data_IF_069930384220
#
_entry.id   IF_069930384220
#
_cell.length_a   1.000
_cell.length_b   1.000
_cell.length_c   1.000
_cell.angle_alpha   90.00
_cell.angle_beta   90.00
_cell.angle_gamma   90.00
#
_symmetry.space_group_name_H-M   'P 1'
#
loop_
_entity.id
_entity.type
_entity.pdbx_description
1 polymer ?
#
# COMPACT_ATOMS: atom_id res chain seq x y z
N UNK A 1 -10.74 -6.79 -14.21
CA UNK A 1 -10.41 -5.13 -14.06
C UNK A 1 -9.68 -6.38 -12.93
N UNK A 2 -8.74 -5.72 -12.47
CA UNK A 2 -7.34 -5.88 -11.60
C UNK A 2 -8.29 -5.47 -10.07
N UNK A 3 -8.71 -5.95 -9.06
CA UNK A 3 -8.94 -5.16 -7.74
C UNK A 3 -7.83 -5.11 -6.73
N UNK A 4 -8.14 -3.90 -6.24
CA UNK A 4 -6.72 -3.67 -5.19
C UNK A 4 -7.41 -2.88 -4.18
N UNK A 5 -6.35 -2.97 -3.18
CA UNK A 5 -6.36 -2.01 -1.50
C UNK A 5 -5.12 -1.55 -1.49
N UNK A 6 -5.04 -0.08 -1.34
CA UNK A 6 -3.80 0.45 -0.35
C UNK A 6 -4.37 1.01 0.65
N UNK A 7 -3.00 0.32 1.85
CA UNK A 7 -2.82 0.62 2.84
C UNK A 7 -1.83 1.60 3.05
N UNK A 8 -2.43 2.43 4.23
CA UNK A 8 -1.42 3.24 4.79
C UNK A 8 -1.12 2.28 6.26
N UNK A 9 0.20 2.58 6.25
CA UNK A 9 0.63 1.53 7.68
C UNK A 9 1.28 2.57 8.17
N UNK A 10 2.01 2.19 9.80
CA UNK A 10 2.94 2.72 10.27
C UNK A 10 3.92 1.73 10.99
N UNK A 11 4.95 1.72 10.39
CA UNK A 11 6.04 0.76 10.07
C UNK A 11 6.26 0.58 11.95
N UNK A 12 6.68 -0.49 12.67
CA UNK A 12 7.38 -0.92 13.26
C UNK A 12 8.81 -0.60 13.34
N UNK A 13 9.51 0.33 13.64
CA UNK A 13 11.07 0.25 13.73
C UNK A 13 11.50 -1.40 14.40
N UNK A 14 10.74 -1.99 15.37
CA UNK A 14 11.21 -3.31 15.62
C UNK A 14 10.48 -4.65 14.88
N UNK A 15 11.58 -5.29 15.25
CA UNK A 15 10.84 -6.90 14.24
C UNK A 15 9.97 -7.54 15.48
N UNK A 16 8.85 -8.32 14.60
CA UNK A 16 8.24 -9.30 15.44
C UNK A 16 8.71 -10.71 14.91
N UNK A 17 8.35 -11.54 15.99
CA UNK A 17 8.67 -12.73 15.39
C UNK A 17 7.53 -13.48 15.62
N UNK A 18 7.34 -14.63 14.32
CA UNK A 18 6.45 -15.10 14.53
C UNK A 18 6.61 -17.07 13.98
N UNK A 19 6.40 -17.92 14.28
CA UNK A 19 6.82 -19.37 14.32
C UNK A 19 6.89 -19.48 12.41
N UNK A 20 5.97 -19.35 12.06
CA UNK A 20 5.47 -19.43 10.63
C UNK A 20 6.44 -18.43 9.54
N UNK A 21 6.85 -17.38 10.08
CA UNK A 21 7.32 -15.84 9.84
C UNK A 21 8.30 -15.32 10.63
N UNK A 22 9.71 -15.79 10.42
CA UNK A 22 11.00 -14.73 11.20
C UNK A 22 10.62 -13.58 10.76
N UNK A 23 11.39 -13.14 11.99
CA UNK A 23 11.93 -11.67 11.39
C UNK A 23 11.19 -10.86 10.28
N UNK A 24 10.10 -10.34 11.16
CA UNK A 24 8.95 -8.84 10.16
C UNK A 24 8.87 -7.63 10.74
N UNK A 25 8.44 -6.28 10.07
CA UNK A 25 8.20 -5.27 10.94
C UNK A 25 6.29 -5.35 11.09
N UNK A 26 6.26 -5.36 12.24
CA UNK A 26 4.56 -5.23 12.57
C UNK A 26 4.35 -3.52 12.08
N UNK A 27 2.96 -4.06 11.68
CA UNK A 27 2.56 -2.75 11.00
C UNK A 27 0.90 -2.51 11.29
N UNK A 28 1.01 -1.02 12.03
CA UNK A 28 -0.14 -0.24 12.03
C UNK A 28 -1.00 -0.41 11.08
N UNK A 29 -2.30 -0.72 10.68
CA UNK A 29 -3.17 0.01 9.67
C UNK A 29 -3.64 1.10 9.99
N UNK A 30 -3.67 1.95 9.86
CA UNK A 30 -3.87 3.69 9.87
C UNK A 30 -5.30 3.77 8.95
N UNK A 31 -5.30 3.79 7.32
CA UNK A 31 -6.41 3.55 6.68
C UNK A 31 -6.28 2.85 5.45
N UNK A 32 -7.27 2.41 5.10
CA UNK A 32 -7.17 1.63 3.62
C UNK A 32 -8.72 2.07 2.73
N UNK A 33 -8.09 2.14 1.60
CA UNK A 33 -9.24 2.65 0.30
C UNK A 33 -8.64 1.20 -1.05
N UNK A 34 -10.01 1.13 -1.03
CA UNK A 34 -10.06 0.22 -1.71
C UNK A 34 -10.46 0.80 -3.89
N UNK A 35 -9.37 0.17 -4.61
CA UNK A 35 -9.05 0.74 -6.13
C UNK A 35 -9.86 -0.74 -6.65
N UNK A 36 -10.85 -1.06 -7.05
CA UNK A 36 -11.44 -2.10 -8.00
C UNK A 36 -11.13 -1.15 -9.48
N UNK A 37 -9.57 -1.29 -10.20
CA UNK A 37 -9.67 -1.33 -11.38
C UNK A 37 -8.43 -0.04 -11.41
N UNK A 38 -7.08 -0.74 -11.08
CA UNK A 38 -6.00 -0.57 -11.55
C UNK A 38 -5.06 -0.34 -13.07
N UNK A 39 -5.19 0.60 -13.77
CA UNK A 39 -4.36 0.47 -14.95
C UNK A 39 -3.29 -0.21 -15.25
N UNK A 40 -2.54 -0.95 -15.96
CA UNK A 40 -1.82 -1.55 -16.76
C UNK A 40 -0.18 -0.79 -16.27
N UNK A 41 -0.34 0.57 -16.62
CA UNK A 41 0.49 1.40 -16.34
C UNK A 41 1.47 2.14 -15.20
N UNK A 42 -0.55 2.06 -14.26
CA UNK A 42 -0.09 2.65 -13.02
C UNK A 42 0.54 1.06 -11.67
N UNK A 43 0.02 -0.01 -12.10
CA UNK A 43 0.29 -1.03 -11.52
C UNK A 43 1.93 -1.80 -11.75
N UNK A 44 2.29 -1.21 -13.15
CA UNK A 44 3.86 -1.58 -13.26
C UNK A 44 4.46 -0.34 -12.79
N UNK A 45 4.40 0.78 -12.61
CA UNK A 45 4.85 1.45 -12.05
C UNK A 45 4.68 1.33 -10.12
N UNK A 46 3.66 1.16 -9.88
CA UNK A 46 3.57 0.35 -8.42
C UNK A 46 4.61 -0.70 -8.23
N UNK A 47 4.58 -1.74 -9.16
CA UNK A 47 5.37 -2.97 -9.14
C UNK A 47 7.02 -3.31 -9.43
N UNK A 48 7.35 -1.49 -9.65
CA UNK A 48 8.53 -1.02 -9.66
C UNK A 48 9.29 -0.95 -8.33
N UNK A 49 8.52 -0.26 -7.37
CA UNK A 49 9.09 -0.34 -5.98
C UNK A 49 9.48 -1.82 -5.29
N UNK A 50 10.12 -1.56 -4.38
CA UNK A 50 10.67 -2.72 -3.67
C UNK A 50 9.65 -3.72 -2.87
N UNK A 51 9.88 -4.79 -2.69
CA UNK A 51 9.30 -5.28 -1.56
C UNK A 51 9.41 -5.07 -0.24
N UNK A 52 8.10 -4.90 0.02
CA UNK A 52 7.76 -4.67 1.34
C UNK A 52 7.98 -5.88 2.76
N UNK A 53 8.27 -5.65 3.57
CA UNK A 53 8.32 -6.73 4.73
C UNK A 53 7.58 -6.20 6.14
N UNK A 54 6.82 -5.52 5.54
CA UNK A 54 5.58 -5.59 6.15
C UNK A 54 4.51 -5.96 6.43
N UNK A 55 3.94 -6.70 7.56
CA UNK A 55 3.61 -7.84 7.72
C UNK A 55 1.85 -6.69 7.83
N UNK A 56 0.86 -7.29 7.46
CA UNK A 56 -0.44 -6.17 7.38
C UNK A 56 -1.23 -7.81 7.48
N UNK A 57 -3.12 -7.17 8.28
CA UNK A 57 -4.11 -7.73 8.76
C UNK A 57 -4.87 -8.15 7.54
N UNK A 58 -5.60 -9.08 6.15
CA UNK A 58 -6.08 -9.15 5.28
C UNK A 58 -7.03 -10.00 6.05
N UNK A 59 -7.81 -9.55 6.93
CA UNK A 59 -8.87 -10.29 8.01
C UNK A 59 -8.41 -11.37 9.29
N UNK A 60 -7.81 -12.51 8.90
CA UNK A 60 -7.61 -13.42 9.93
C UNK A 60 -6.30 -13.67 9.68
N UNK A 61 -5.30 -13.65 8.88
CA UNK A 61 -4.36 -13.56 9.22
C UNK A 61 -3.00 -12.71 8.50
N UNK A 62 -2.00 -12.55 9.28
CA UNK A 62 -0.92 -11.43 8.67
C UNK A 62 -0.17 -12.31 7.08
N UNK A 63 -0.17 -11.18 6.46
CA UNK A 63 0.46 -11.44 5.19
C UNK A 63 1.46 -10.23 4.74
N UNK A 64 2.73 -10.83 4.35
CA UNK A 64 3.13 -9.98 3.00
C UNK A 64 3.06 -10.02 1.46
N UNK A 65 2.33 -10.94 1.31
CA UNK A 65 1.46 -11.03 -0.07
C UNK A 65 0.04 -10.73 -0.75
N UNK A 66 -0.49 -10.48 -1.28
CA UNK A 66 -1.38 -10.19 -1.78
C UNK A 66 -1.85 -11.55 -2.38
N UNK A 67 -3.25 -11.73 -2.75
CA UNK A 67 -4.61 -12.56 -3.36
C UNK A 67 -3.88 -13.45 -4.56
N UNK A 68 -2.82 -12.48 -5.28
CA UNK A 68 -2.15 -13.47 -6.26
C UNK A 68 -0.58 -13.76 -6.49
N UNK A 69 -0.68 -13.90 -4.68
CA UNK A 69 0.89 -14.22 -4.75
C UNK A 69 2.11 -13.32 -4.49
N UNK A 70 1.73 -11.86 -5.04
CA UNK A 70 2.72 -11.16 -5.05
C UNK A 70 3.47 -10.93 -3.50
N UNK A 71 4.68 -10.18 -3.54
CA UNK A 71 4.74 -9.58 -2.36
C UNK A 71 4.06 -8.06 -2.50
N UNK A 72 3.65 -7.51 -1.71
CA UNK A 72 3.41 -6.46 -1.31
C UNK A 72 4.66 -5.25 -1.33
N UNK A 73 4.26 -4.06 -1.95
CA UNK A 73 5.14 -2.98 -2.48
C UNK A 73 5.36 -2.01 -1.88
N UNK A 74 6.25 -1.54 -0.93
CA UNK A 74 6.28 -0.50 0.01
C UNK A 74 6.85 1.05 -1.18
N UNK A 75 5.61 1.71 -0.96
CA UNK A 75 5.52 3.04 -1.33
C UNK A 75 5.53 3.95 -0.50
N UNK A 76 6.97 4.94 -0.61
CA UNK A 76 6.79 6.41 0.13
C UNK A 76 5.66 6.78 -0.05
N UNK A 77 4.88 7.61 1.12
CA UNK A 77 3.72 8.32 0.92
C UNK A 77 3.61 9.05 -0.06
N UNK A 78 4.97 10.38 -0.89
CA UNK A 78 4.69 11.00 -1.56
C UNK A 78 4.67 10.63 -2.97
N UNK A 79 5.60 9.46 -3.01
CA UNK A 79 5.33 8.74 -4.36
C UNK A 79 4.43 7.94 -4.83
N UNK A 80 3.08 7.36 -3.86
CA UNK A 80 1.88 7.39 -3.72
C UNK A 80 0.61 8.33 -4.49
N UNK A 81 1.33 9.07 -3.50
CA UNK A 81 0.72 10.88 -4.00
C UNK A 81 0.80 11.20 -5.49
N UNK A 82 2.12 10.75 -6.02
CA UNK A 82 2.38 11.48 -7.12
C UNK A 82 1.43 10.50 -8.28
N UNK A 83 1.59 8.98 -8.06
CA UNK A 83 0.76 8.05 -8.74
C UNK A 83 -0.30 8.22 -8.89
N UNK A 84 -0.93 8.28 -7.95
CA UNK A 84 -2.15 8.66 -7.85
C UNK A 84 -2.80 9.73 -8.22
N UNK A 85 -2.34 10.65 -8.18
CA UNK A 85 -2.28 12.43 -9.02
C UNK A 85 -2.23 12.50 -10.32
N UNK A 86 -1.15 11.32 -10.62
CA UNK A 86 -1.13 11.37 -12.11
C UNK A 86 -2.51 10.01 -12.96
N UNK A 87 -2.10 9.51 -12.01
CA UNK A 87 -3.29 8.32 -12.69
C UNK A 87 -4.75 9.30 -12.79
N UNK A 88 -5.39 9.73 -11.50
CA UNK A 88 -6.56 11.02 -11.73
C UNK A 88 -6.28 11.80 -13.44
N UNK A 89 -5.48 12.17 -13.46
CA UNK A 89 -5.08 13.40 -14.60
C UNK A 89 -5.13 12.40 -15.91
N UNK A 90 -5.08 11.25 -15.85
CA UNK A 90 -4.80 10.73 -17.70
C UNK A 90 -5.47 9.23 -17.59
N UNK A 91 -6.24 9.08 -16.28
CA UNK A 91 -7.17 7.61 -16.89
C UNK A 91 -8.89 8.34 -16.03
N UNK A 92 -9.77 8.24 -16.46
CA UNK A 92 -10.97 8.16 -16.06
C UNK A 92 -12.01 7.68 -14.86
N UNK A 93 -10.90 6.29 -14.16
CA UNK A 93 -11.03 5.66 -12.98
C UNK A 93 -11.34 6.68 -11.68
N UNK A 94 -12.80 7.18 -11.50
CA UNK A 94 -12.80 8.03 -10.79
C UNK A 94 -12.38 7.82 -9.56
N UNK A 95 -11.79 6.82 -8.97
CA UNK A 95 -11.17 6.72 -7.30
C UNK A 95 -9.97 7.12 -7.07
N UNK A 96 -8.83 7.23 -8.19
CA UNK A 96 -8.13 7.92 -8.10
C UNK A 96 -7.88 9.41 -7.81
N UNK A 97 -8.65 10.19 -7.97
CA UNK A 97 -8.58 11.36 -7.40
C UNK A 97 -8.86 11.62 -5.66
N UNK A 98 -10.02 11.07 -5.48
CA UNK A 98 -10.07 10.63 -4.20
C UNK A 98 -9.19 10.09 -3.10
N UNK A 99 -8.58 9.03 -4.05
CA UNK A 99 -7.26 8.05 -3.17
C UNK A 99 -6.08 9.59 -3.09
N UNK A 100 -5.70 9.52 -4.23
CA UNK A 100 -4.93 11.06 -4.18
C UNK A 100 -4.96 12.09 -3.14
N UNK A 101 -5.86 12.24 -3.14
CA UNK A 101 -6.56 13.75 -2.44
C UNK A 101 -6.65 13.17 -0.55
N UNK A 102 -6.89 11.81 -0.41
CA UNK A 102 -6.75 11.11 0.83
C UNK A 102 -5.42 11.32 1.46
N UNK A 103 -4.48 10.82 0.55
CA UNK A 103 -3.17 10.50 0.82
C UNK A 103 -2.66 11.79 1.11
N UNK A 104 -2.63 12.75 0.34
CA UNK A 104 -2.06 14.28 0.59
C UNK A 104 -2.62 14.82 2.15
N UNK A 105 -3.79 14.15 2.58
CA UNK A 105 -4.17 14.34 4.06
C UNK A 105 -3.61 14.29 5.09
N UNK A 106 -2.07 12.73 4.71
CA UNK A 106 -1.52 12.43 5.76
C UNK A 106 -0.05 13.35 6.03
N UNK A 107 0.01 14.31 7.03
CA UNK A 107 1.11 14.82 7.41
C UNK A 107 2.79 13.48 7.89
N UNK A 108 3.33 13.10 7.48
CA UNK A 108 4.47 12.18 7.52
C UNK A 108 5.01 12.86 8.85
N UNK A 109 5.01 13.86 9.21
CA UNK A 109 6.32 14.64 10.72
C UNK A 109 5.19 13.77 11.55
N UNK A 110 3.73 13.88 11.92
CA UNK A 110 2.92 13.06 13.05
C UNK A 110 2.79 11.71 13.17
N UNK A 111 3.88 10.82 12.15
CA UNK A 111 3.65 9.50 11.83
C UNK A 111 5.41 9.13 11.68
N UNK A 112 5.94 8.51 12.84
CA UNK A 112 7.36 7.93 12.24
C UNK A 112 7.71 7.22 11.46
N UNK A 113 7.38 6.57 10.66
CA UNK A 113 7.21 5.76 9.79
C UNK A 113 6.05 5.05 8.64
N UNK A 114 5.85 6.58 8.09
CA UNK A 114 4.32 5.87 7.16
C UNK A 114 4.78 5.72 5.72
N UNK A 115 4.33 4.42 5.45
CA UNK A 115 4.57 3.90 4.03
C UNK A 115 3.12 3.35 3.48
N UNK A 116 2.64 3.59 2.14
CA UNK A 116 2.19 2.91 1.44
C UNK A 116 1.91 1.33 1.04
N UNK A 117 1.24 0.40 1.30
CA UNK A 117 1.15 -0.89 0.42
C UNK A 117 0.49 -1.32 -0.12
N UNK A 118 0.75 -1.48 -1.73
CA UNK A 118 -0.31 -1.47 -2.43
C UNK A 118 -0.67 -3.24 -2.25
N UNK A 119 -1.76 -3.68 -2.73
CA UNK A 119 -2.26 -5.59 -2.72
C UNK A 119 -3.43 -5.92 -3.64
N UNK A 120 -2.55 -6.56 -4.57
CA UNK A 120 -3.69 -7.39 -5.66
C UNK A 120 -4.80 -8.14 -4.62
N UNK A 121 -6.05 -8.02 -4.95
CA UNK A 121 -7.41 -9.10 -4.88
C UNK A 121 -7.99 -10.01 -6.05
#
# INVERSE_FOLDING_TARGET
MYESKIFVVMKSDTKGWDENVKDYFMCEEIATFKLCGIDSDILAKIKSFPDSDCYIWDGENPTVTDKYGDRLKEIPLGEAVKIFGYASAVHDYRRYEPCASLLRGFNPQEWENLVVLHFGY
#
